data_IF_654001906093
#
_entry.id   IF_654001906093
#
_cell.length_a   1.000
_cell.length_b   1.000
_cell.length_c   1.000
_cell.angle_alpha   90.00
_cell.angle_beta   90.00
_cell.angle_gamma   90.00
#
_symmetry.space_group_name_H-M   'P 1'
#
loop_
_entity.id
_entity.type
_entity.pdbx_description
1 polymer ?
#
# COMPACT_ATOMS: atom_id res chain seq x y z
N UNK A 1 -17.50 20.75 45.13
CA UNK A 1 -17.08 19.87 44.57
C UNK A 1 -17.54 19.24 43.26
N UNK A 2 -18.91 19.70 42.71
CA UNK A 2 -19.16 19.85 41.18
C UNK A 2 -18.16 20.33 40.01
N UNK A 3 -17.65 21.71 40.31
CA UNK A 3 -16.32 21.97 39.79
C UNK A 3 -15.14 20.92 40.03
N UNK A 4 -14.40 20.58 41.23
CA UNK A 4 -13.50 19.68 41.32
C UNK A 4 -13.64 18.60 40.43
N UNK A 5 -14.94 17.59 40.29
CA UNK A 5 -15.44 16.88 39.14
C UNK A 5 -15.14 17.05 38.01
N UNK A 6 -15.26 18.15 37.11
CA UNK A 6 -15.45 18.80 36.01
C UNK A 6 -13.87 19.27 35.68
N UNK A 7 -13.17 19.57 36.38
CA UNK A 7 -11.35 19.34 36.11
C UNK A 7 -11.31 18.23 35.84
N UNK A 8 -11.39 17.04 36.59
CA UNK A 8 -10.94 16.00 36.69
C UNK A 8 -11.37 14.72 35.11
N UNK A 9 -12.49 15.20 34.49
CA UNK A 9 -13.22 14.73 33.56
C UNK A 9 -12.22 15.64 32.22
N UNK A 10 -12.05 16.67 32.52
CA UNK A 10 -11.52 17.16 31.72
C UNK A 10 -10.07 16.86 31.47
N UNK A 11 -9.02 16.32 32.61
CA UNK A 11 -7.63 16.05 32.56
C UNK A 11 -8.20 14.13 32.28
N UNK A 12 -8.77 13.97 32.15
CA UNK A 12 -9.14 12.58 31.74
C UNK A 12 -8.78 12.73 30.15
N UNK A 13 -9.85 13.59 29.70
CA UNK A 13 -9.93 13.66 28.25
C UNK A 13 -8.84 14.16 27.06
N UNK A 14 -7.93 14.77 28.11
CA UNK A 14 -6.47 15.13 27.44
C UNK A 14 -5.46 14.06 27.45
N UNK A 15 -5.55 12.98 28.38
CA UNK A 15 -4.69 11.94 27.92
C UNK A 15 -5.13 10.96 26.88
N UNK A 16 -6.12 11.31 25.88
CA UNK A 16 -6.24 10.11 25.00
C UNK A 16 -5.78 10.64 23.49
N UNK A 17 -4.76 11.77 23.52
CA UNK A 17 -4.15 12.00 22.90
C UNK A 17 -2.98 11.59 22.54
N UNK A 18 -2.84 10.17 22.30
CA UNK A 18 -1.69 9.54 21.73
C UNK A 18 -1.14 10.06 20.58
N UNK A 19 -0.38 10.35 20.22
CA UNK A 19 0.09 10.93 19.11
C UNK A 19 -0.40 9.38 18.04
N UNK A 20 -1.41 9.69 17.12
CA UNK A 20 -1.41 9.00 16.60
C UNK A 20 -0.66 9.15 15.41
N UNK A 21 0.76 8.12 15.10
CA UNK A 21 1.77 8.15 13.94
C UNK A 21 0.89 8.67 12.60
N UNK A 22 1.45 9.22 12.34
CA UNK A 22 1.25 9.18 10.55
C UNK A 22 1.32 7.68 10.06
N UNK A 23 0.62 7.29 9.29
CA UNK A 23 0.34 5.28 8.96
C UNK A 23 0.25 5.95 7.77
N UNK A 24 0.92 4.94 7.09
CA UNK A 24 0.43 4.57 5.44
C UNK A 24 -1.06 5.24 4.97
N UNK A 25 -1.23 4.90 4.41
CA UNK A 25 -2.30 5.91 3.33
C UNK A 25 -3.11 5.50 2.00
N UNK A 26 -4.01 4.26 1.98
CA UNK A 26 -4.70 4.08 0.79
C UNK A 26 -5.64 4.85 0.38
N UNK A 27 -5.69 5.40 -1.11
CA UNK A 27 -6.90 6.24 -1.43
C UNK A 27 -7.42 7.10 0.00
N UNK A 28 -6.53 7.61 0.59
CA UNK A 28 -6.66 8.63 2.19
C UNK A 28 -7.16 8.08 3.47
N UNK A 29 -7.17 6.20 3.23
CA UNK A 29 -7.86 5.32 4.30
C UNK A 29 -6.25 5.41 5.01
N UNK A 30 -6.03 5.65 6.03
CA UNK A 30 -5.05 4.76 6.87
C UNK A 30 -4.94 3.22 6.94
N UNK A 31 -3.84 2.98 6.34
CA UNK A 31 -3.71 1.01 6.34
C UNK A 31 -3.35 0.73 8.19
N UNK A 32 -4.41 0.46 8.68
CA UNK A 32 -5.01 0.29 10.22
C UNK A 32 -5.92 0.18 10.53
N UNK A 33 -6.02 -0.75 11.88
CA UNK A 33 -7.48 -0.99 12.30
C UNK A 33 -7.23 -2.29 12.11
N UNK A 34 -8.47 -2.90 12.07
CA UNK A 34 -9.13 -4.54 11.48
C UNK A 34 -9.69 -4.57 10.47
N UNK A 35 -9.37 -5.70 9.42
CA UNK A 35 -10.08 -6.31 8.12
C UNK A 35 -10.95 -5.70 7.51
N UNK A 36 -11.73 -6.07 8.96
CA UNK A 36 -13.48 -6.02 8.89
C UNK A 36 -13.65 -4.28 8.63
N UNK A 37 -12.98 -3.09 9.74
CA UNK A 37 -13.25 -2.28 9.06
C UNK A 37 -12.48 -1.38 8.01
N UNK A 38 -11.63 -2.07 7.73
CA UNK A 38 -10.96 -1.69 6.15
C UNK A 38 -11.75 -2.13 5.28
N UNK A 39 -12.42 -3.12 5.20
CA UNK A 39 -13.31 -4.35 3.83
C UNK A 39 -14.58 -3.09 4.30
N UNK A 40 -15.31 -2.58 4.67
CA UNK A 40 -16.08 -1.15 4.72
C UNK A 40 -15.61 0.10 4.64
N UNK A 41 -14.31 0.22 4.76
CA UNK A 41 -14.32 1.42 3.98
C UNK A 41 -13.83 1.77 2.98
N UNK A 42 -13.09 0.45 2.78
CA UNK A 42 -12.73 0.61 0.96
C UNK A 42 -14.78 0.01 -0.10
N UNK A 43 -15.03 -0.52 0.69
CA UNK A 43 -16.72 -0.16 0.19
C UNK A 43 -17.22 1.03 -0.23
N UNK A 44 -17.18 1.96 0.72
CA UNK A 44 -17.29 3.38 0.73
C UNK A 44 -16.58 4.19 -0.22
N UNK A 45 -15.75 3.39 -0.79
CA UNK A 45 -14.97 4.04 -2.22
C UNK A 45 -15.18 3.22 -3.21
N UNK A 46 -16.21 2.60 -3.52
CA UNK A 46 -16.51 1.81 -4.56
C UNK A 46 -16.04 0.44 -4.69
N UNK A 47 -15.40 -0.16 -4.24
CA UNK A 47 -14.80 -1.48 -4.02
C UNK A 47 -16.38 -2.47 -3.86
N UNK A 48 -16.38 -3.64 -4.41
CA UNK A 48 -17.02 -4.03 -3.67
C UNK A 48 -16.39 -5.42 -3.58
N UNK A 49 -16.76 -6.16 -2.12
CA UNK A 49 -16.28 -7.31 -1.47
C UNK A 49 -16.65 -8.86 -2.16
N UNK A 50 -15.38 -9.67 -1.97
CA UNK A 50 -15.72 -11.41 -2.61
C UNK A 50 -15.54 -12.10 -1.25
N UNK A 51 -16.53 -12.34 -0.81
CA UNK A 51 -15.98 -13.07 0.43
C UNK A 51 -15.23 -14.68 0.65
N UNK A 52 -15.75 -14.86 -0.79
CA UNK A 52 -15.25 -16.50 -0.98
C UNK A 52 -13.57 -16.29 -1.31
N UNK A 53 -13.72 -15.22 -2.08
CA UNK A 53 -11.85 -15.23 -2.76
C UNK A 53 -11.18 -14.46 -2.17
N UNK A 54 -11.80 -13.47 -0.65
CA UNK A 54 -11.40 -12.70 0.38
C UNK A 54 -10.58 -11.86 -0.40
N UNK A 55 -11.34 -11.12 -1.03
CA UNK A 55 -10.39 -9.57 -1.91
C UNK A 55 -11.43 -8.42 -2.35
N UNK A 56 -11.44 -7.61 -2.61
CA UNK A 56 -12.19 -6.34 -3.07
C UNK A 56 -11.72 -6.48 -5.00
N UNK A 57 -12.83 -5.88 -5.00
CA UNK A 57 -12.44 -5.70 -6.45
C UNK A 57 -13.19 -4.57 -6.97
N UNK A 58 -12.33 -3.76 -7.88
CA UNK A 58 -12.96 -2.01 -8.25
C UNK A 58 -12.20 -1.37 -9.40
N UNK A 59 -12.07 0.16 -9.37
CA UNK A 59 -11.25 0.64 -10.26
C UNK A 59 -10.58 1.16 -9.50
N UNK A 60 -8.87 1.18 -10.05
CA UNK A 60 -7.76 1.82 -9.14
C UNK A 60 -6.79 2.35 -9.94
N UNK A 61 -6.65 3.69 -10.55
CA UNK A 61 -5.37 4.14 -11.05
C UNK A 61 -5.56 3.72 -12.76
N UNK A 62 -7.02 4.26 -13.19
CA UNK A 62 -7.40 3.56 -14.30
C UNK A 62 -7.24 2.20 -15.04
N UNK A 63 -7.60 1.53 -14.05
CA UNK A 63 -7.68 0.11 -14.32
C UNK A 63 -8.77 -0.95 -13.31
N UNK A 64 -9.10 -2.31 -13.48
CA UNK A 64 -9.54 -2.60 -12.89
C UNK A 64 -9.07 -3.72 -12.24
N UNK A 65 -8.84 -3.91 -10.48
CA UNK A 65 -8.15 -4.21 -9.95
C UNK A 65 -8.69 -4.92 -8.43
N UNK A 66 -7.99 -6.13 -8.33
CA UNK A 66 -8.34 -6.47 -7.04
C UNK A 66 -7.34 -5.92 -5.70
N UNK A 67 -7.79 -6.05 -4.84
CA UNK A 67 -7.07 -5.65 -3.62
C UNK A 67 -7.25 -6.58 -2.30
N UNK A 68 -6.36 -7.31 -2.01
CA UNK A 68 -5.73 -7.77 -0.29
C UNK A 68 -5.70 -7.17 0.40
N UNK A 69 -6.21 -7.20 1.77
CA UNK A 69 -6.08 -6.80 2.80
C UNK A 69 -5.38 -7.69 3.77
N UNK A 70 -4.23 -7.46 4.20
CA UNK A 70 -3.04 -8.51 5.05
C UNK A 70 -2.58 -7.78 6.47
N UNK A 71 -3.24 -8.70 7.57
CA UNK A 71 -3.10 -8.41 8.50
C UNK A 71 -2.15 -9.34 9.90
N UNK A 72 -1.42 -8.97 10.56
CA UNK A 72 -0.40 -8.70 11.60
C UNK A 72 -1.13 -8.78 12.83
N UNK A 73 -1.32 -10.12 13.75
CA UNK A 73 -2.27 -9.51 15.01
C UNK A 73 -3.22 -8.63 15.24
N UNK A 74 -4.10 -8.88 14.13
CA UNK A 74 -5.28 -8.55 13.90
C UNK A 74 -5.61 -7.13 13.41
N UNK A 75 -4.30 -6.46 13.30
CA UNK A 75 -4.46 -5.25 12.74
C UNK A 75 -3.42 -4.98 11.05
N UNK A 76 -4.20 -4.19 10.48
CA UNK A 76 -3.98 -4.35 8.89
C UNK A 76 -2.61 -3.57 9.08
N UNK A 77 -1.70 -4.41 8.28
CA UNK A 77 -0.46 -3.67 8.10
C UNK A 77 -0.33 -3.30 6.31
N UNK A 78 -0.66 -3.98 5.62
CA UNK A 78 -0.47 -4.16 4.30
C UNK A 78 -1.51 -3.66 3.57
N UNK A 79 -1.34 -3.36 2.04
CA UNK A 79 -3.00 -3.21 1.33
C UNK A 79 -1.97 -3.82 -0.21
N UNK A 80 -2.49 -4.41 -0.83
CA UNK A 80 -1.80 -4.97 -1.94
C UNK A 80 -2.68 -4.85 -3.16
N UNK A 81 -2.69 -4.30 -3.74
CA UNK A 81 -3.64 -3.83 -4.98
C UNK A 81 -2.75 -4.34 -6.40
N UNK A 82 -3.50 -5.04 -7.14
CA UNK A 82 -3.14 -5.95 -8.57
C UNK A 82 -4.31 -5.89 -9.49
N UNK A 83 -3.25 -5.45 -10.57
CA UNK A 83 -4.41 -5.59 -11.97
C UNK A 83 -4.82 -6.74 -12.35
N UNK A 84 -6.61 -6.69 -12.39
CA UNK A 84 -7.42 -8.42 -12.68
C UNK A 84 -6.92 -8.89 -13.88
N UNK A 85 -6.36 -8.04 -15.27
CA UNK A 85 -6.21 -9.00 -16.05
C UNK A 85 -4.69 -8.62 -16.17
N UNK A 86 -3.85 -10.25 -17.04
CA UNK A 86 -2.86 -9.29 -17.00
C UNK A 86 -2.22 -9.36 -18.34
N UNK A 87 -0.93 -8.95 -18.72
CA UNK A 87 -0.74 -8.64 -19.89
C UNK A 87 0.76 -8.60 -20.78
N UNK A 88 0.53 -8.06 -21.84
CA UNK A 88 2.01 -8.69 -22.64
C UNK A 88 3.36 -7.47 -22.21
N UNK A 89 4.99 -7.83 -22.48
CA UNK A 89 5.64 -7.31 -22.17
C UNK A 89 5.68 -5.97 -22.49
N UNK A 90 5.26 -5.45 -23.65
CA UNK A 90 5.24 -4.22 -24.06
C UNK A 90 3.94 -3.72 -22.92
N UNK A 91 3.08 -3.70 -22.94
CA UNK A 91 2.26 -3.55 -22.08
C UNK A 91 2.75 -3.25 -20.72
N UNK A 92 2.88 -4.03 -20.13
CA UNK A 92 3.32 -4.26 -18.83
C UNK A 92 4.97 -2.69 -18.27
N UNK A 93 5.60 -2.99 -19.61
CA UNK A 93 6.59 -1.98 -19.70
C UNK A 93 6.24 -0.65 -19.47
N UNK A 94 4.71 -0.07 -20.43
CA UNK A 94 4.05 1.52 -20.67
C UNK A 94 3.64 0.90 -18.78
N UNK A 95 2.96 0.34 -18.18
CA UNK A 95 2.01 0.63 -17.17
C UNK A 95 2.97 0.84 -16.00
N UNK A 96 4.68 -0.16 -15.52
CA UNK A 96 4.84 0.37 -14.71
C UNK A 96 5.76 1.80 -14.76
N UNK A 97 6.16 2.33 -16.38
CA UNK A 97 6.70 3.39 -16.45
C UNK A 97 5.90 4.29 -15.74
N UNK A 98 4.92 4.38 -16.76
CA UNK A 98 3.52 5.39 -16.38
C UNK A 98 3.37 5.14 -14.75
N UNK A 99 3.76 4.31 -14.13
CA UNK A 99 3.01 4.42 -12.75
C UNK A 99 4.40 4.97 -11.85
N UNK A 100 6.03 4.82 -12.42
CA UNK A 100 6.84 5.33 -11.80
C UNK A 100 6.80 6.68 -11.99
N UNK A 101 6.48 7.36 -13.12
CA UNK A 101 6.60 8.90 -13.54
C UNK A 101 5.73 9.24 -12.24
N UNK A 102 4.18 8.65 -11.85
CA UNK A 102 2.93 9.23 -11.50
C UNK A 102 3.64 9.43 -10.00
N UNK A 103 4.50 7.93 -9.40
CA UNK A 103 4.74 8.42 -7.99
C UNK A 103 6.48 9.44 -7.91
N UNK A 104 7.15 9.63 -8.99
CA UNK A 104 7.82 10.30 -9.03
C UNK A 104 7.32 11.98 -9.27
N UNK A 105 6.63 12.45 -9.74
CA UNK A 105 5.84 13.47 -10.32
C UNK A 105 4.70 13.92 -8.87
N UNK A 106 4.44 13.06 -7.46
CA UNK A 106 3.32 13.14 -6.57
C UNK A 106 4.53 13.70 -5.58
N UNK A 107 4.30 15.27 -5.05
CA UNK A 107 4.60 15.31 -3.71
C UNK A 107 4.52 15.05 -2.78
N UNK A 108 3.32 14.05 -2.69
CA UNK A 108 3.07 12.75 -1.57
C UNK A 108 4.02 11.97 -1.25
N UNK A 109 5.28 11.21 -1.88
CA UNK A 109 6.26 10.54 -2.27
C UNK A 109 7.54 10.95 -2.37
N UNK A 110 8.69 10.21 -1.67
CA UNK A 110 9.49 10.57 -2.03
C UNK A 110 10.63 9.13 -2.25
N UNK A 111 11.53 8.83 -3.33
CA UNK A 111 11.46 7.69 -3.90
C UNK A 111 12.83 7.11 -2.49
N UNK A 112 13.69 5.88 -2.69
CA UNK A 112 14.10 5.57 -1.82
C UNK A 112 14.91 4.35 -2.74
N UNK A 113 14.39 3.58 -3.55
CA UNK A 113 14.45 2.72 -4.69
C UNK A 113 13.60 2.98 -6.17
N UNK A 114 14.24 3.75 -7.08
CA UNK A 114 13.11 3.61 -8.19
C UNK A 114 13.94 4.25 -9.84
N UNK A 115 13.61 3.20 -10.61
CA UNK A 115 14.42 2.81 -11.89
C UNK A 115 13.13 2.70 -12.76
N UNK A 116 13.38 3.39 -14.25
CA UNK A 116 12.44 3.01 -15.43
C UNK A 116 13.06 2.04 -15.64
N UNK A 117 12.14 1.35 -16.44
CA UNK A 117 12.45 0.47 -17.24
C UNK A 117 12.62 0.63 -18.53
N UNK A 118 14.22 0.45 -19.61
CA UNK A 118 14.31 0.87 -20.86
C UNK A 118 13.19 0.85 -21.60
N UNK A 119 13.33 1.28 -22.79
CA UNK A 119 12.48 0.65 -23.80
C UNK A 119 13.06 -0.28 -24.50
N UNK A 120 14.21 -0.60 -24.87
CA UNK A 120 15.26 -1.75 -25.14
C UNK A 120 15.61 -3.28 -24.25
N UNK A 121 15.00 -2.91 -22.96
CA UNK A 121 14.86 -3.98 -22.13
C UNK A 121 14.14 -5.03 -22.41
N UNK A 122 14.84 -6.60 -22.59
CA UNK A 122 14.10 -7.80 -22.78
C UNK A 122 13.16 -8.07 -21.11
N UNK A 123 12.29 -7.97 -20.79
CA UNK A 123 12.08 -8.27 -19.15
C UNK A 123 11.58 -9.57 -19.37
N UNK A 124 11.05 -10.03 -19.80
CA UNK A 124 10.90 -12.00 -20.11
C UNK A 124 12.24 -12.29 -20.17
N UNK A 125 13.56 -12.03 -20.55
CA UNK A 125 14.65 -12.22 -20.93
C UNK A 125 15.58 -12.14 -19.57
N UNK A 126 15.47 -11.00 -18.61
CA UNK A 126 16.03 -10.60 -17.57
C UNK A 126 15.25 -11.23 -16.62
N UNK A 127 14.18 -11.41 -16.47
CA UNK A 127 13.68 -11.99 -15.36
C UNK A 127 13.56 -13.24 -15.20
N UNK A 128 13.58 -14.31 -16.58
CA UNK A 128 13.64 -15.74 -16.55
C UNK A 128 15.28 -16.17 -16.35
N UNK A 129 16.21 -15.25 -17.01
CA UNK A 129 17.91 -15.89 -16.73
C UNK A 129 18.45 -15.08 -15.73
N UNK A 130 17.78 -13.83 -15.47
CA UNK A 130 19.06 -13.18 -14.69
C UNK A 130 18.15 -12.98 -13.62
N UNK A 131 17.07 -13.54 -12.89
CA UNK A 131 16.50 -13.48 -12.06
C UNK A 131 15.94 -12.21 -11.54
N UNK A 132 15.95 -10.91 -12.56
CA UNK A 132 15.56 -9.50 -12.26
C UNK A 132 14.41 -9.01 -11.76
N UNK A 133 14.38 -8.17 -10.73
CA UNK A 133 13.47 -7.37 -10.22
C UNK A 133 12.97 -6.51 -10.58
N UNK A 134 11.95 -6.14 -11.31
CA UNK A 134 11.17 -4.79 -11.47
C UNK A 134 10.65 -4.12 -10.20
N UNK A 135 11.25 -3.34 -9.53
CA UNK A 135 10.91 -3.07 -8.47
C UNK A 135 10.83 -1.51 -8.23
N UNK A 136 10.14 -0.70 -7.69
CA UNK A 136 10.38 0.81 -7.56
C UNK A 136 9.30 0.56 -5.89
N UNK A 137 9.95 1.97 -5.12
CA UNK A 137 9.83 1.81 -3.79
C UNK A 137 10.08 3.34 -3.38
N UNK A 138 8.89 3.68 -2.28
CA UNK A 138 9.19 5.27 -2.09
C UNK A 138 8.36 5.29 -0.26
N UNK A 139 9.14 6.45 0.00
CA UNK A 139 7.93 6.27 1.39
C UNK A 139 6.85 7.98 1.18
N UNK A 140 6.15 7.54 1.79
CA UNK A 140 4.75 8.20 1.85
C UNK A 140 4.98 9.50 2.43
N UNK A 141 4.99 10.74 2.14
CA UNK A 141 5.05 11.92 3.38
C UNK A 141 3.70 12.02 4.49
N UNK A 142 4.40 12.70 5.45
CA UNK A 142 5.17 13.63 5.84
C UNK A 142 6.87 13.01 6.19
N UNK A 143 7.68 13.85 5.65
CA UNK A 143 8.57 13.93 6.74
C UNK A 143 8.80 14.22 8.05
N UNK A 144 8.43 13.31 8.68
CA UNK A 144 8.49 13.21 10.33
C UNK A 144 9.00 11.93 10.74
N UNK A 145 8.95 11.56 11.82
CA UNK A 145 9.55 10.78 12.88
C UNK A 145 8.86 9.62 12.49
N UNK A 146 9.17 7.95 11.84
CA UNK A 146 8.58 7.10 11.23
C UNK A 146 8.44 7.08 9.90
N UNK A 147 8.85 8.18 9.02
CA UNK A 147 9.02 8.13 7.41
C UNK A 147 9.57 7.03 7.03
N UNK A 148 10.41 6.10 7.67
CA UNK A 148 10.87 4.95 7.28
C UNK A 148 9.87 3.37 7.30
N UNK A 149 8.54 3.98 8.33
CA UNK A 149 7.66 3.12 8.42
C UNK A 149 6.69 2.95 7.89
N UNK A 150 6.15 4.20 6.64
CA UNK A 150 5.48 3.98 5.26
C UNK A 150 5.76 3.94 4.13
N UNK A 151 5.77 2.91 4.22
CA UNK A 151 6.62 2.52 2.46
C UNK A 151 4.90 2.33 1.33
N UNK A 152 5.55 2.59 0.10
CA UNK A 152 4.18 2.43 -0.95
C UNK A 152 5.79 1.93 -2.10
N UNK A 153 5.06 0.80 -2.43
CA UNK A 153 6.15 0.50 -3.49
C UNK A 153 5.49 -0.64 -4.74
N UNK A 154 6.26 -1.15 -5.38
CA UNK A 154 5.20 -1.21 -6.53
C UNK A 154 6.21 -2.61 -7.67
N UNK A 155 5.82 -3.87 -7.99
CA UNK A 155 6.54 -4.72 -8.76
C UNK A 155 5.54 -5.13 -10.23
N UNK A 156 7.02 -5.63 -10.63
CA UNK A 156 6.18 -7.08 -11.72
C UNK A 156 6.25 -8.38 -11.69
N UNK A 157 4.70 -8.89 -11.59
CA UNK A 157 4.98 -10.57 -11.49
C UNK A 157 4.90 -10.67 -12.86
N UNK A 158 5.08 -11.79 -12.74
CA UNK A 158 5.13 -12.57 -14.30
C UNK A 158 4.07 -14.22 -13.88
N UNK A 159 2.94 -14.27 -14.92
CA UNK A 159 2.68 -15.90 -14.23
C UNK A 159 1.86 -16.18 -15.89
N UNK A 160 2.34 -17.16 -16.50
CA UNK A 160 2.34 -18.01 -17.08
C UNK A 160 2.57 -17.04 -18.54
N UNK A 161 3.77 -16.55 -18.96
CA UNK A 161 3.49 -15.51 -19.79
C UNK A 161 2.91 -14.14 -19.50
N UNK A 162 2.05 -14.01 -18.91
CA UNK A 162 1.38 -13.06 -18.98
C UNK A 162 1.97 -11.99 -17.29
N UNK A 163 2.12 -10.19 -17.51
CA UNK A 163 2.75 -10.20 -16.57
C UNK A 163 1.33 -8.99 -15.95
N UNK A 164 1.49 -8.98 -14.47
CA UNK A 164 0.85 -7.91 -13.78
C UNK A 164 1.60 -6.99 -12.92
N UNK A 165 0.75 -6.28 -12.93
CA UNK A 165 1.43 -4.75 -11.80
C UNK A 165 1.30 -5.04 -10.40
N UNK A 166 2.01 -5.22 -9.21
CA UNK A 166 1.23 -5.51 -8.07
C UNK A 166 1.68 -3.92 -7.34
N UNK A 167 0.79 -3.46 -6.31
CA UNK A 167 0.95 -1.94 -5.50
C UNK A 167 0.70 -2.05 -4.47
N UNK A 168 1.67 -2.03 -3.50
CA UNK A 168 2.08 -2.86 -1.96
C UNK A 168 1.66 -1.32 -1.20
N UNK A 169 0.96 -1.21 0.06
CA UNK A 169 0.74 0.20 0.78
C UNK A 169 1.30 -0.45 1.98
N UNK A 170 2.47 -0.29 2.50
CA UNK A 170 2.72 -1.06 3.88
C UNK A 170 2.99 -0.28 5.44
N UNK A 171 2.30 -0.68 6.04
CA UNK A 171 2.26 0.18 7.50
C UNK A 171 3.54 -0.58 8.49
N UNK A 172 4.37 -0.20 8.28
CA UNK A 172 5.52 -1.21 9.05
C UNK A 172 5.40 -0.85 10.81
N UNK A 173 4.35 -0.22 11.24
CA UNK A 173 4.12 -0.19 12.19
C UNK A 173 3.42 -1.56 13.13
N UNK A 174 2.76 -1.78 12.04
CA UNK A 174 1.88 -2.70 12.68
C UNK A 174 2.39 -4.23 12.30
N UNK A 175 3.80 -4.33 11.89
CA UNK A 175 4.26 -5.17 11.20
C UNK A 175 5.68 -5.43 11.66
N UNK A 176 5.59 -5.13 13.22
CA UNK A 176 7.17 -5.32 14.33
C UNK A 176 7.27 -7.11 14.25
N UNK A 177 8.54 -7.57 13.61
CA UNK A 177 8.69 -8.81 13.80
C UNK A 177 10.05 -9.11 14.79
N UNK A 178 9.64 -8.34 15.59
CA UNK A 178 11.39 -8.19 16.43
C UNK A 178 10.76 -8.96 17.26
N UNK A 179 9.63 -9.32 18.04
CA UNK A 179 9.34 -10.42 18.35
C UNK A 179 9.49 -11.95 18.37
N UNK A 180 10.07 -12.19 17.36
CA UNK A 180 10.17 -13.23 16.77
C UNK A 180 11.05 -14.06 16.80
N UNK A 181 12.09 -13.23 17.27
CA UNK A 181 13.37 -13.77 17.46
C UNK A 181 14.15 -14.23 18.82
#
# INVERSE_FOLDING_TARGET
MKKLLSLLVMLMLSTALHAQHNVTKFLGIPVDGTKASMIQKLENKGFTYDVENDVLSGEFNGGKVNISIVTYKNKVWRIVAFYQEGCNEAQIKTRYNALYQQFNNNAKYTSFKSNEIPNDEDISYEMSIHNKEYQSAYYQLPNDEGLEKRIVWFTIHEDYGKYKLYIYYDNEYNHDTTDEL
#
